data_IF_324911461851
#
_entry.id   IF_324911461851
#
_cell.length_a   1.000
_cell.length_b   1.000
_cell.length_c   1.000
_cell.angle_alpha   90.00
_cell.angle_beta   90.00
_cell.angle_gamma   90.00
#
_symmetry.space_group_name_H-M   'P 1'
#
loop_
_entity.id
_entity.type
_entity.pdbx_description
1 polymer ?
#
# COMPACT_ATOMS: atom_id res chain seq x y z
N UNK A 1 53.26 -36.81 -45.67
CA UNK A 1 51.77 -35.91 -45.48
C UNK A 1 51.04 -36.75 -45.21
N UNK A 2 50.41 -36.63 -43.99
CA UNK A 2 48.83 -37.18 -43.52
C UNK A 2 48.62 -36.51 -42.17
N UNK A 3 47.69 -35.53 -42.22
CA UNK A 3 47.46 -34.23 -40.69
C UNK A 3 45.77 -35.20 -41.01
N UNK A 4 45.71 -35.48 -39.44
CA UNK A 4 44.59 -35.90 -39.09
C UNK A 4 43.79 -34.96 -38.25
N UNK A 5 42.23 -34.76 -38.85
CA UNK A 5 41.61 -33.93 -38.28
C UNK A 5 40.82 -34.35 -37.12
N UNK A 6 40.76 -34.00 -35.80
CA UNK A 6 39.95 -34.11 -34.78
C UNK A 6 38.93 -32.94 -34.53
N UNK A 7 37.51 -34.03 -34.52
CA UNK A 7 36.13 -32.93 -34.44
C UNK A 7 36.05 -32.48 -33.21
N UNK A 8 36.07 -30.99 -33.07
CA UNK A 8 35.50 -31.24 -31.45
C UNK A 8 33.60 -31.09 -31.16
N UNK A 9 33.48 -31.90 -30.91
CA UNK A 9 31.81 -31.55 -30.09
C UNK A 9 31.42 -30.59 -29.17
N UNK A 10 31.08 -29.28 -29.54
CA UNK A 10 30.57 -28.35 -28.89
C UNK A 10 28.79 -28.44 -28.32
N UNK A 11 29.12 -29.05 -26.92
CA UNK A 11 27.78 -29.47 -26.17
C UNK A 11 27.05 -28.11 -25.80
N UNK A 12 25.77 -27.61 -26.13
CA UNK A 12 25.26 -26.43 -26.04
C UNK A 12 24.55 -26.71 -24.42
N UNK A 13 25.27 -26.19 -23.63
CA UNK A 13 23.98 -26.14 -22.26
C UNK A 13 24.29 -25.10 -22.21
N UNK A 14 22.22 -24.46 -22.43
CA UNK A 14 21.74 -23.23 -22.09
C UNK A 14 21.34 -23.24 -20.15
N UNK A 15 22.11 -22.37 -20.07
CA UNK A 15 21.64 -22.18 -18.62
C UNK A 15 20.06 -21.56 -18.36
N UNK A 16 19.21 -22.17 -17.80
CA UNK A 16 17.82 -21.98 -17.53
C UNK A 16 18.20 -20.82 -16.27
N UNK A 17 18.56 -19.67 -16.56
CA UNK A 17 18.45 -18.66 -15.35
C UNK A 17 16.93 -18.26 -14.68
N UNK A 18 16.65 -19.33 -13.88
CA UNK A 18 15.54 -19.15 -13.41
C UNK A 18 15.89 -18.19 -11.74
N UNK A 19 15.57 -17.22 -12.00
CA UNK A 19 15.94 -16.55 -10.57
C UNK A 19 14.86 -17.08 -9.62
N UNK A 20 15.29 -17.50 -8.56
CA UNK A 20 14.51 -17.86 -7.52
C UNK A 20 13.52 -16.84 -6.72
N UNK A 21 12.36 -16.57 -6.85
CA UNK A 21 11.46 -15.99 -6.46
C UNK A 21 11.55 -16.29 -5.20
N UNK A 22 12.19 -15.29 -4.02
CA UNK A 22 12.43 -15.18 -2.47
C UNK A 22 11.08 -16.01 -2.32
N UNK A 23 10.97 -17.13 -1.49
CA UNK A 23 9.88 -18.10 -1.11
C UNK A 23 9.74 -17.40 0.09
N UNK A 24 8.88 -16.20 0.12
CA UNK A 24 8.71 -15.33 1.95
C UNK A 24 7.92 -16.53 2.78
N UNK A 25 8.86 -16.39 4.04
CA UNK A 25 8.41 -17.07 4.58
C UNK A 25 6.95 -17.16 5.17
N UNK A 26 5.82 -18.18 6.08
CA UNK A 26 5.03 -17.52 6.19
C UNK A 26 4.98 -16.87 7.55
N UNK A 27 4.19 -16.18 7.75
CA UNK A 27 4.49 -15.38 9.23
C UNK A 27 4.68 -14.32 9.21
N UNK A 28 6.03 -13.84 8.07
CA UNK A 28 6.55 -12.65 7.86
C UNK A 28 5.18 -11.17 7.47
N UNK A 29 5.64 -10.40 7.70
CA UNK A 29 4.91 -8.99 7.24
C UNK A 29 4.95 -8.88 5.57
N UNK A 30 6.06 -9.25 4.99
CA UNK A 30 5.90 -9.35 3.46
C UNK A 30 4.49 -10.44 2.99
N UNK A 31 4.11 -11.73 3.60
CA UNK A 31 3.74 -12.74 3.17
C UNK A 31 2.35 -12.25 3.44
N UNK A 32 1.71 -11.23 4.15
CA UNK A 32 0.60 -10.80 4.22
C UNK A 32 0.14 -9.90 2.86
N UNK A 33 0.94 -9.45 2.37
CA UNK A 33 0.20 -8.88 1.15
C UNK A 33 0.00 -9.65 0.26
N UNK A 34 -1.00 -8.73 -0.66
CA UNK A 34 -2.00 -9.44 -1.90
C UNK A 34 -0.70 -8.91 -3.34
N UNK A 35 -0.36 -10.33 -3.40
CA UNK A 35 0.74 -10.63 -5.21
C UNK A 35 0.24 -9.54 -6.03
N UNK A 36 0.87 -8.92 -6.59
CA UNK A 36 1.01 -7.76 -7.78
C UNK A 36 -0.52 -8.31 -8.85
N UNK A 37 -0.07 -9.59 -9.07
CA UNK A 37 -1.15 -10.04 -10.01
C UNK A 37 -2.41 -10.61 -9.59
N UNK A 38 -2.40 -10.30 -8.14
CA UNK A 38 -4.29 -10.36 -7.52
C UNK A 38 -4.37 -9.45 -7.20
N UNK A 39 -3.86 -8.14 -6.88
CA UNK A 39 -4.21 -6.66 -6.97
C UNK A 39 -4.31 -5.88 -8.18
N UNK A 40 -3.56 -6.47 -9.25
CA UNK A 40 -4.16 -5.89 -10.81
C UNK A 40 -5.01 -6.52 -11.18
N UNK A 41 -5.70 -7.49 -11.01
CA UNK A 41 -6.93 -8.16 -11.63
C UNK A 41 -8.15 -7.55 -10.36
N UNK A 42 -8.16 -7.08 -9.33
CA UNK A 42 -9.17 -6.44 -8.57
C UNK A 42 -9.16 -5.07 -9.16
N UNK A 43 -8.14 -4.47 -9.37
CA UNK A 43 -7.81 -3.38 -10.34
C UNK A 43 -8.59 -3.18 -11.16
N UNK A 44 -8.49 -4.23 -12.12
CA UNK A 44 -8.77 -4.20 -13.18
C UNK A 44 -7.77 -3.40 -14.49
N UNK A 45 -6.49 -3.16 -13.79
CA UNK A 45 -5.45 -2.49 -14.68
C UNK A 45 -4.11 -3.04 -14.31
N UNK A 46 -3.05 -3.64 -15.51
CA UNK A 46 -1.72 -3.70 -15.40
C UNK A 46 -1.21 -3.30 -14.52
N UNK A 47 -0.93 -3.15 -13.26
CA UNK A 47 0.32 -3.05 -12.51
C UNK A 47 1.21 -3.20 -12.60
N UNK A 48 2.61 -2.56 -12.02
CA UNK A 48 3.78 -2.47 -11.91
C UNK A 48 4.22 -2.40 -10.29
N UNK A 49 5.08 -3.11 -9.79
CA UNK A 49 6.08 -2.80 -8.28
C UNK A 49 6.32 -1.56 -8.27
N UNK A 50 6.16 -0.83 -7.44
CA UNK A 50 6.83 0.24 -7.26
C UNK A 50 7.81 0.77 -5.90
N UNK A 51 7.25 0.92 -4.84
CA UNK A 51 7.98 0.84 -3.93
C UNK A 51 7.72 -0.16 -2.26
N UNK A 52 8.25 -1.03 -1.72
CA UNK A 52 8.42 -1.49 -0.43
C UNK A 52 9.38 -0.88 0.44
N UNK A 53 8.73 -0.89 1.20
CA UNK A 53 9.51 0.15 2.94
C UNK A 53 9.03 -0.74 4.05
N UNK A 54 10.08 -0.46 5.30
CA UNK A 54 9.67 -2.04 6.20
C UNK A 54 9.92 -0.87 7.27
N UNK A 55 9.31 0.27 7.01
CA UNK A 55 9.18 1.61 8.59
C UNK A 55 8.84 2.38 7.77
N UNK A 56 7.45 3.00 8.59
CA UNK A 56 6.62 4.48 8.49
C UNK A 56 7.64 5.77 7.52
N UNK A 57 6.86 6.01 6.40
CA UNK A 57 7.94 7.17 6.11
C UNK A 57 7.36 8.36 7.07
N UNK A 58 8.04 9.90 6.86
CA UNK A 58 8.01 10.56 7.70
C UNK A 58 6.54 11.35 6.98
N UNK A 59 5.83 12.17 8.26
CA UNK A 59 4.36 13.11 8.02
C UNK A 59 4.76 13.66 6.52
N UNK A 60 3.27 13.35 5.61
CA UNK A 60 3.73 14.01 4.53
C UNK A 60 2.98 15.92 4.81
N UNK A 61 3.38 16.75 4.24
CA UNK A 61 2.99 17.93 4.22
C UNK A 61 1.44 17.83 4.53
N UNK A 62 0.94 18.92 5.47
CA UNK A 62 -0.37 19.23 5.57
C UNK A 62 -0.81 20.40 5.76
N UNK A 63 -1.51 21.80 5.35
CA UNK A 63 -2.26 22.67 5.67
C UNK A 63 -3.87 22.21 5.65
N UNK A 64 -3.89 21.94 6.83
CA UNK A 64 -3.82 22.54 8.31
C UNK A 64 -2.47 20.99 8.87
N UNK A 65 -1.78 21.67 9.60
CA UNK A 65 -0.74 20.42 9.97
C UNK A 65 -1.64 19.52 10.59
N UNK A 66 -2.54 19.44 11.00
CA UNK A 66 -3.59 18.46 12.07
C UNK A 66 -4.23 17.31 11.25
N UNK A 67 -4.48 17.86 9.43
CA UNK A 67 -4.49 17.07 8.41
C UNK A 67 -3.84 15.58 8.21
N UNK A 68 -2.50 15.55 8.52
CA UNK A 68 -1.35 14.71 8.35
C UNK A 68 -1.81 13.48 7.93
N UNK A 69 -2.72 13.18 9.29
CA UNK A 69 -2.80 11.83 9.06
C UNK A 69 -4.04 11.48 7.93
N UNK A 70 -4.42 12.15 7.47
CA UNK A 70 -5.75 11.76 6.19
C UNK A 70 -4.61 11.71 4.93
N UNK A 71 -3.47 12.32 4.95
CA UNK A 71 -3.06 12.65 3.68
C UNK A 71 -2.55 11.47 3.11
N UNK A 72 -1.73 10.65 3.68
CA UNK A 72 -1.04 9.49 3.07
C UNK A 72 -1.59 8.27 3.38
N UNK A 73 -1.35 6.92 3.04
CA UNK A 73 -1.24 5.69 3.61
C UNK A 73 0.23 5.91 4.30
N UNK A 74 0.53 4.78 5.09
CA UNK A 74 1.57 4.24 5.76
C UNK A 74 2.55 5.35 6.30
N UNK A 75 1.98 6.80 7.24
CA UNK A 75 2.94 7.43 7.30
C UNK A 75 3.20 7.34 8.84
N UNK A 76 4.20 7.61 9.28
CA UNK A 76 4.39 7.72 10.97
C UNK A 76 3.15 8.47 11.31
N UNK A 77 2.39 9.59 10.53
CA UNK A 77 1.33 9.90 11.39
C UNK A 77 0.26 9.14 12.04
N UNK A 78 0.14 8.01 11.84
CA UNK A 78 -0.58 7.01 12.03
C UNK A 78 -0.05 5.61 12.33
N UNK A 79 1.90 5.62 12.16
CA UNK A 79 2.28 4.26 13.05
C UNK A 79 3.58 4.53 13.18
N UNK A 80 3.51 5.84 14.01
CA UNK A 80 4.49 6.59 14.32
C UNK A 80 6.04 5.45 15.69
N UNK A 81 4.83 4.96 16.11
CA UNK A 81 5.89 3.93 17.35
C UNK A 81 5.28 2.43 17.96
N UNK A 82 6.12 1.81 18.61
CA UNK A 82 5.25 0.54 19.52
C UNK A 82 4.99 -0.56 18.10
N UNK A 83 4.90 -0.29 17.20
CA UNK A 83 4.75 -1.72 16.26
C UNK A 83 6.28 -2.72 16.52
N UNK A 84 5.63 -3.95 16.07
CA UNK A 84 6.76 -4.73 15.90
C UNK A 84 7.62 -5.53 14.82
N UNK A 85 6.37 -5.17 13.43
CA UNK A 85 6.37 -5.36 12.49
C UNK A 85 5.82 -4.58 11.44
N UNK A 86 6.68 -3.60 10.21
CA UNK A 86 5.52 -3.08 9.53
C UNK A 86 6.23 -3.05 8.63
N UNK A 87 5.03 -2.73 7.68
CA UNK A 87 5.64 -2.62 6.14
C UNK A 87 4.61 -2.19 5.07
N UNK A 88 4.50 -1.50 3.82
CA UNK A 88 4.09 -0.89 2.81
C UNK A 88 4.27 -1.15 1.48
N UNK A 89 3.77 -1.85 0.58
CA UNK A 89 3.89 -1.89 -0.41
C UNK A 89 2.84 -0.75 -1.34
N UNK A 90 3.35 -0.55 -2.75
CA UNK A 90 2.62 0.29 -3.82
C UNK A 90 2.91 0.03 -5.50
N UNK A 91 2.15 -0.54 -5.73
CA UNK A 91 1.80 -1.02 -7.14
C UNK A 91 1.07 0.37 -8.17
N UNK A 92 1.90 0.72 -9.40
CA UNK A 92 1.36 1.37 -9.96
C UNK A 92 0.93 0.99 -11.63
N UNK A 93 0.17 1.77 -12.46
CA UNK A 93 0.60 1.17 -13.96
C UNK A 93 1.40 2.24 -14.59
N UNK A 94 1.41 2.02 -15.72
CA UNK A 94 2.87 3.01 -16.69
C UNK A 94 2.47 4.19 -16.86
N UNK A 95 1.18 4.66 -16.61
CA UNK A 95 0.12 5.75 -16.78
C UNK A 95 0.27 6.96 -15.76
N UNK A 96 0.45 6.18 -14.39
CA UNK A 96 -0.23 6.07 -13.00
C UNK A 96 -1.55 6.65 -13.36
N UNK A 97 -2.27 6.34 -13.59
CA UNK A 97 -3.81 5.89 -13.93
C UNK A 97 -4.48 5.44 -12.30
N UNK A 98 -3.82 4.48 -12.18
CA UNK A 98 -4.10 3.27 -11.24
C UNK A 98 -2.73 3.30 -9.94
N UNK A 99 -3.23 4.09 -8.83
CA UNK A 99 -1.91 3.98 -7.78
C UNK A 99 -2.77 2.95 -6.62
N UNK A 100 -2.22 1.42 -6.09
CA UNK A 100 -2.30 1.42 -5.01
C UNK A 100 -1.53 0.67 -4.10
N UNK A 101 -1.49 1.23 -2.54
CA UNK A 101 -0.86 1.03 -0.97
C UNK A 101 -1.35 0.10 -0.49
N UNK A 102 -0.66 -1.27 0.02
CA UNK A 102 -1.30 -1.91 0.84
C UNK A 102 -0.10 -1.65 1.91
N UNK A 103 -0.51 -1.76 3.21
CA UNK A 103 -0.30 -1.12 4.78
C UNK A 103 -0.48 -2.19 5.89
N UNK A 104 0.66 -2.69 6.46
CA UNK A 104 0.79 -3.82 7.48
C UNK A 104 1.46 -3.29 8.65
N UNK A 105 0.78 -2.91 9.83
CA UNK A 105 1.32 -2.72 10.94
C UNK A 105 1.12 -3.77 12.14
N UNK A 106 1.81 -4.11 12.91
CA UNK A 106 1.68 -5.74 13.93
C UNK A 106 2.45 -4.80 14.90
N UNK A 107 1.29 -4.98 16.14
CA UNK A 107 2.04 -4.75 17.88
C UNK A 107 2.13 -5.22 18.53
N UNK A 108 2.49 -5.52 19.55
CA UNK A 108 3.45 -6.55 20.63
C UNK A 108 1.85 -7.13 21.15
N UNK A 109 0.38 -6.16 20.94
CA UNK A 109 -0.66 -6.20 21.54
C UNK A 109 -1.72 -5.16 21.00
N UNK A 110 -3.13 -5.43 20.94
CA UNK A 110 -4.08 -4.90 20.65
C UNK A 110 -4.30 -3.45 21.12
N UNK A 111 -3.48 -3.36 21.91
CA UNK A 111 -3.75 -1.82 22.59
C UNK A 111 -2.99 -0.91 21.80
N UNK A 112 -1.76 -1.34 21.06
CA UNK A 112 -0.71 -0.68 20.20
C UNK A 112 -1.92 -0.39 18.80
N UNK A 113 -2.46 -1.77 18.85
CA UNK A 113 -3.49 -1.64 16.61
C UNK A 113 -4.19 -0.82 17.02
N UNK A 114 -5.32 -0.34 18.44
CA UNK A 114 -6.63 -0.02 18.54
C UNK A 114 -5.66 1.62 18.98
N UNK A 115 -4.82 2.31 19.58
CA UNK A 115 -4.11 3.28 19.48
C UNK A 115 -4.02 3.97 17.94
N UNK A 116 -3.36 3.22 17.38
CA UNK A 116 -3.09 3.54 16.18
C UNK A 116 -4.51 3.72 15.18
N UNK A 117 -5.39 2.57 15.30
CA UNK A 117 -6.86 2.96 14.71
C UNK A 117 -7.89 4.40 15.34
N UNK A 118 -7.93 4.84 16.50
CA UNK A 118 -8.34 5.80 17.24
C UNK A 118 -7.25 6.98 16.93
N UNK A 119 -5.76 7.15 16.47
CA UNK A 119 -5.22 8.45 16.07
C UNK A 119 -5.60 8.48 14.46
N UNK A 120 -6.03 7.64 13.58
CA UNK A 120 -6.38 7.65 12.12
C UNK A 120 -8.10 7.97 12.23
N UNK A 121 -8.69 7.49 12.71
CA UNK A 121 -10.22 7.80 12.68
C UNK A 121 -10.37 9.36 13.73
N UNK A 122 -9.56 9.78 14.39
CA UNK A 122 -10.07 10.86 15.11
C UNK A 122 -9.55 12.25 14.25
N UNK A 123 -8.10 11.83 13.64
CA UNK A 123 -7.52 12.91 12.54
C UNK A 123 -8.37 12.82 11.64
N UNK A 124 -8.86 11.70 10.74
CA UNK A 124 -10.10 12.00 9.95
C UNK A 124 -11.35 12.81 10.10
N UNK A 125 -11.84 12.48 11.28
CA UNK A 125 -12.96 13.13 11.86
C UNK A 125 -12.35 14.96 11.66
N UNK A 126 -11.29 14.99 11.88
CA UNK A 126 -11.05 16.39 12.17
C UNK A 126 -10.51 17.36 10.76
N UNK A 127 -10.20 16.24 9.62
CA UNK A 127 -9.72 17.14 8.43
C UNK A 127 -10.85 16.65 7.28
N UNK A 128 -11.56 17.75 7.53
CA UNK A 128 -12.06 17.79 5.85
C UNK A 128 -11.46 18.05 4.60
N UNK A 129 -10.58 18.90 4.67
CA UNK A 129 -9.70 19.21 3.50
C UNK A 129 -8.11 19.73 3.91
N UNK A 130 -7.48 19.75 3.11
CA UNK A 130 -5.85 20.09 3.29
C UNK A 130 -4.83 20.50 2.26
N UNK A 131 -4.40 21.29 2.06
CA UNK A 131 -4.01 21.37 1.33
C UNK A 131 -2.34 21.13 1.33
N UNK A 132 -1.71 20.26 0.16
CA UNK A 132 -0.51 19.30 0.58
C UNK A 132 0.33 19.48 -0.70
N UNK A 133 1.35 19.10 -0.53
CA UNK A 133 2.41 19.43 -0.99
C UNK A 133 3.23 18.40 -1.63
N UNK A 134 3.21 18.50 -2.93
CA UNK A 134 3.84 17.13 -4.40
C UNK A 134 5.01 17.73 -4.24
N UNK A 135 5.88 17.26 -4.03
CA UNK A 135 7.36 17.69 -4.77
C UNK A 135 8.02 18.26 -5.93
N UNK A 136 6.73 17.27 -7.14
CA UNK A 136 7.06 17.25 -8.24
C UNK A 136 6.00 18.16 -9.03
N UNK A 137 4.86 18.03 -8.21
CA UNK A 137 3.57 18.55 -8.62
C UNK A 137 2.89 19.80 -8.31
N UNK A 138 3.78 20.63 -7.09
CA UNK A 138 3.31 22.19 -6.32
C UNK A 138 2.71 21.64 -5.51
N UNK A 139 1.26 22.73 -4.55
CA UNK A 139 0.38 22.81 -3.93
C UNK A 139 -0.36 22.29 -4.58
N UNK A 140 -1.57 21.14 -3.77
CA UNK A 140 -2.92 20.90 -4.44
C UNK A 140 -3.56 20.61 -3.21
N UNK A 141 -5.16 21.28 -3.38
CA UNK A 141 -5.94 21.24 -2.26
C UNK A 141 -6.42 20.09 -2.60
N UNK A 142 -6.98 19.02 -1.86
CA UNK A 142 -7.56 17.45 -1.61
C UNK A 142 -8.64 17.90 -0.04
N UNK A 143 -9.60 17.47 -0.54
CA UNK A 143 -11.26 16.91 0.29
C UNK A 143 -10.91 15.67 0.85
N UNK A 144 -11.32 15.61 2.27
CA UNK A 144 -11.31 14.26 2.80
C UNK A 144 -13.01 13.75 3.31
N UNK A 145 -13.73 12.80 2.58
CA UNK A 145 -14.76 12.56 3.08
C UNK A 145 -14.49 10.68 4.05
N UNK A 146 -15.16 11.09 5.43
CA UNK A 146 -14.78 9.49 5.75
C UNK A 146 -16.03 8.89 6.36
N UNK A 147 -16.48 8.31 6.72
CA UNK A 147 -17.27 7.04 7.02
C UNK A 147 -17.72 7.26 8.29
N UNK A 148 -18.42 6.86 8.81
CA UNK A 148 -18.39 6.78 10.77
C UNK A 148 -17.93 5.76 10.97
N UNK A 149 -16.63 5.44 11.45
CA UNK A 149 -16.09 4.27 11.64
C UNK A 149 -16.87 2.98 12.29
N UNK A 150 -16.32 2.09 12.16
CA UNK A 150 -17.54 0.96 13.12
C UNK A 150 -16.06 0.82 14.24
N UNK A 151 -16.40 -0.40 15.14
CA UNK A 151 -15.65 -0.67 16.31
C UNK A 151 -14.24 -1.18 15.71
N UNK A 152 -13.83 -1.69 14.60
CA UNK A 152 -12.39 -1.74 13.93
C UNK A 152 -12.26 -1.30 12.75
N UNK A 153 -13.15 -0.94 12.20
CA UNK A 153 -12.73 -0.53 10.42
C UNK A 153 -13.24 0.71 10.14
N UNK A 154 -12.58 1.44 8.86
CA UNK A 154 -13.07 3.14 8.85
C UNK A 154 -12.84 3.25 7.36
N UNK A 155 -13.46 3.77 6.42
CA UNK A 155 -13.24 3.87 5.27
C UNK A 155 -13.57 5.15 5.18
N UNK A 156 -12.91 6.25 3.58
CA UNK A 156 -12.91 7.31 3.36
C UNK A 156 -12.51 7.10 2.20
N UNK A 157 -12.66 8.48 1.40
CA UNK A 157 -11.61 8.83 0.45
C UNK A 157 -11.23 10.35 0.12
N UNK A 158 -9.98 10.44 -0.68
CA UNK A 158 -9.29 11.57 -1.02
C UNK A 158 -9.55 12.27 -2.21
N UNK A 159 -10.26 13.38 -2.66
CA UNK A 159 -10.25 13.62 -3.68
C UNK A 159 -9.55 14.78 -3.97
N UNK A 160 -8.96 15.01 -5.23
CA UNK A 160 -7.54 16.53 -5.45
C UNK A 160 -8.98 17.15 -6.07
N UNK A 161 -8.75 18.15 -5.67
CA UNK A 161 -9.43 19.68 -6.50
C UNK A 161 -8.67 19.80 -7.47
N UNK A 162 -9.08 19.91 -8.50
CA UNK A 162 -8.81 20.31 -10.03
C UNK A 162 -8.04 18.92 -10.74
N UNK A 163 -8.11 17.93 -10.05
CA UNK A 163 -7.28 16.38 -10.63
C UNK A 163 -8.43 15.55 -11.60
N UNK A 164 -9.04 16.11 -12.49
CA UNK A 164 -9.96 15.49 -13.59
C UNK A 164 -10.69 14.09 -12.78
N UNK A 165 -10.39 14.34 -11.48
CA UNK A 165 -11.56 13.38 -10.93
C UNK A 165 -10.67 12.02 -10.41
N UNK A 166 -9.32 12.49 -9.82
CA UNK A 166 -8.49 11.56 -9.01
C UNK A 166 -9.13 11.49 -7.66
N UNK A 167 -9.17 10.36 -7.57
CA UNK A 167 -10.12 10.10 -5.84
C UNK A 167 -9.13 8.99 -5.64
N UNK A 168 -8.31 8.88 -4.14
CA UNK A 168 -7.88 7.73 -3.64
C UNK A 168 -8.80 7.33 -2.52
N UNK A 169 -9.60 5.88 -2.62
CA UNK A 169 -10.41 5.38 -2.03
C UNK A 169 -9.74 4.54 -0.92
N UNK A 170 -10.27 4.53 0.61
CA UNK A 170 -9.05 3.94 1.37
C UNK A 170 -9.94 3.40 2.91
N UNK A 171 -9.51 2.52 2.99
CA UNK A 171 -10.01 1.97 4.46
C UNK A 171 -8.93 0.84 5.16
N UNK A 172 -9.32 1.12 6.34
CA UNK A 172 -8.49 0.44 7.14
C UNK A 172 -9.19 -0.07 8.01
N UNK A 173 -8.70 -1.66 8.55
CA UNK A 173 -9.19 -2.33 9.35
C UNK A 173 -7.97 -2.81 10.46
N UNK A 174 -8.32 -2.77 11.91
CA UNK A 174 -7.69 -3.72 13.06
C UNK A 174 -8.19 -4.74 13.07
N UNK A 175 -7.33 -5.82 13.38
CA UNK A 175 -7.40 -7.36 13.31
C UNK A 175 -6.53 -8.13 14.71
N UNK A 176 -6.75 -7.92 15.41
CA UNK A 176 -6.15 -8.13 16.95
C UNK A 176 -5.20 -7.47 17.19
N UNK A 177 -3.69 -7.65 17.06
CA UNK A 177 -2.77 -6.69 17.27
C UNK A 177 -2.48 -6.24 16.01
N UNK A 178 -2.74 -6.15 14.55
CA UNK A 178 -2.46 -5.87 13.40
C UNK A 178 -3.45 -4.54 12.97
N UNK A 179 -3.03 -3.61 12.94
CA UNK A 179 -3.70 -2.39 11.38
C UNK A 179 -3.36 -2.90 9.83
N UNK A 180 -4.43 -3.19 9.62
CA UNK A 180 -4.02 -3.26 8.03
C UNK A 180 -4.97 -1.97 7.07
N UNK A 181 -4.25 -1.65 5.82
CA UNK A 181 -4.57 -0.32 5.79
C UNK A 181 -4.37 -0.32 3.90
N UNK A 182 -5.52 -0.25 2.88
CA UNK A 182 -5.49 -0.53 1.54
C UNK A 182 -5.66 1.15 1.03
N UNK A 183 -5.39 1.62 0.25
CA UNK A 183 -5.53 2.56 -0.95
C UNK A 183 -5.28 2.69 -1.88
N UNK A 184 -6.76 2.54 -2.49
CA UNK A 184 -6.49 2.69 -4.32
C UNK A 184 -7.04 3.93 -5.29
N UNK A 185 -6.42 4.52 -5.29
CA UNK A 185 -6.51 6.13 -6.48
C UNK A 185 -6.53 5.69 -7.77
N UNK A 186 -7.36 6.14 -8.48
CA UNK A 186 -7.40 6.45 -9.80
C UNK A 186 -8.43 7.88 -10.35
N UNK A 187 -8.60 7.43 -11.46
CA UNK A 187 -9.84 8.49 -11.59
C UNK A 187 -12.05 7.54 -11.84
N UNK A 188 -12.36 8.33 -10.79
CA UNK A 188 -13.91 7.57 -10.78
C UNK A 188 -14.10 7.04 -9.38
N UNK A 189 -14.49 5.89 -9.45
CA UNK A 189 -14.95 5.22 -8.01
C UNK A 189 -13.99 3.58 -7.80
N UNK A 190 -12.85 4.04 -7.01
CA UNK A 190 -11.89 2.56 -6.96
C UNK A 190 -12.67 1.94 -5.34
N UNK A 191 -13.62 2.96 -4.61
CA UNK A 191 -14.13 2.22 -3.27
C UNK A 191 -14.24 0.35 -3.50
N UNK A 192 -14.89 0.00 -4.70
CA UNK A 192 -14.73 -1.59 -4.72
C UNK A 192 -13.78 -1.95 -4.56
N UNK A 193 -12.83 -2.07 -5.44
CA UNK A 193 -11.30 -2.49 -5.60
C UNK A 193 -10.53 -2.36 -4.28
N UNK A 194 -10.87 -1.00 -3.63
CA UNK A 194 -10.35 -0.94 -2.34
C UNK A 194 -10.52 -1.59 -1.41
N UNK A 195 -12.10 -2.18 -1.17
CA UNK A 195 -12.82 -3.42 -0.13
C UNK A 195 -12.96 -4.54 -0.49
N UNK A 196 -12.48 -4.93 -1.75
CA UNK A 196 -12.27 -6.31 -2.23
C UNK A 196 -10.51 -6.45 -1.74
N UNK A 197 -9.81 -5.61 -2.20
CA UNK A 197 -8.73 -5.61 -1.68
C UNK A 197 -8.32 -5.64 -0.13
N UNK A 198 -9.01 -4.91 0.71
CA UNK A 198 -8.77 -4.96 2.15
C UNK A 198 -9.20 -6.46 2.78
N UNK A 199 -10.25 -6.95 2.38
CA UNK A 199 -11.01 -7.97 2.37
C UNK A 199 -9.92 -9.08 2.68
N UNK A 200 -9.44 -9.06 1.59
CA UNK A 200 -8.64 -10.15 1.06
C UNK A 200 -7.23 -10.23 2.00
N UNK A 201 -6.83 -9.10 1.88
CA UNK A 201 -5.88 -8.72 3.34
C UNK A 201 -5.74 -8.58 4.15
N UNK A 202 -6.76 -8.52 4.68
CA UNK A 202 -7.01 -8.61 6.63
C UNK A 202 -7.18 -10.14 6.51
N UNK A 203 -7.52 -10.92 5.56
CA UNK A 203 -8.06 -12.33 5.87
C UNK A 203 -6.36 -13.25 5.64
N UNK A 204 -5.43 -12.09 5.52
CA UNK A 204 -3.88 -13.13 5.12
C UNK A 204 -3.29 -12.63 6.87
N UNK A 205 -3.50 -11.98 7.45
CA UNK A 205 -3.08 -11.51 8.93
C UNK A 205 -3.27 -12.26 9.81
N UNK A 206 -2.13 -13.00 9.80
CA UNK A 206 -2.48 -13.32 11.58
C UNK A 206 -2.15 -12.94 12.64
N UNK A 207 -3.10 -12.71 13.58
CA UNK A 207 -3.00 -12.17 14.20
C UNK A 207 -3.89 -12.67 15.69
#
# INVERSE_FOLDING_TARGET
MLAAVVMAMAACTNPVSGEPKARVAPGTIEAAFLPLEEVSSLVGATLAAQQSVSEPPRPLSADPPACAVAVGPATASVYARGWRGFGSVSYQDSSSDHVVTQVLGVYPDETGATTAFTTLTTGLAQCPAAVRGNADRGLAKWTYKAEPPTTDSVAWTASQEGGDGWTCARHARRKGNALVQVSVCQAGDGKPAAAAILDKFAGRVNS
#
